data_IF_874245364831
#
_entry.id   IF_874245364831
#
_cell.length_a   1.000
_cell.length_b   1.000
_cell.length_c   1.000
_cell.angle_alpha   90.00
_cell.angle_beta   90.00
_cell.angle_gamma   90.00
#
_symmetry.space_group_name_H-M   'P 1'
#
loop_
_entity.id
_entity.type
_entity.pdbx_description
1 polymer ?
#
# COMPACT_ATOMS: atom_id res chain seq x y z
N UNK A 1 -2.91 -16.86 17.43
CA UNK A 1 -1.69 -16.18 17.09
C UNK A 1 -0.88 -15.56 16.30
N UNK A 2 -0.36 -14.36 16.33
CA UNK A 2 0.10 -13.00 15.78
C UNK A 2 0.88 -13.59 14.87
N UNK A 3 0.50 -13.31 13.41
CA UNK A 3 1.24 -13.37 12.48
C UNK A 3 2.42 -12.14 12.05
N UNK A 4 3.93 -12.15 11.96
CA UNK A 4 5.23 -11.73 11.70
C UNK A 4 4.73 -10.95 10.51
N UNK A 5 4.31 -9.79 10.84
CA UNK A 5 4.35 -8.44 9.00
C UNK A 5 5.36 -7.99 8.52
N UNK A 6 5.96 -8.78 7.28
CA UNK A 6 7.07 -7.90 6.77
C UNK A 6 6.75 -6.76 5.66
N UNK A 7 7.00 -5.53 5.63
CA UNK A 7 6.09 -4.79 4.80
C UNK A 7 7.48 -3.76 4.21
N UNK A 8 7.53 -4.24 2.94
CA UNK A 8 8.60 -3.21 2.22
C UNK A 8 8.05 -2.03 1.35
N UNK A 9 8.04 -0.45 1.96
CA UNK A 9 8.21 0.45 1.82
C UNK A 9 9.10 0.49 0.38
N UNK A 10 8.81 0.77 -0.36
CA UNK A 10 9.69 0.82 -1.98
C UNK A 10 10.10 2.48 -2.30
N UNK A 11 8.65 3.60 -1.66
CA UNK A 11 8.89 4.92 -1.45
C UNK A 11 9.26 5.28 -3.25
N UNK A 12 9.49 6.35 -3.21
CA UNK A 12 9.45 7.02 -5.32
C UNK A 12 11.13 6.10 -5.68
N UNK A 13 10.83 4.72 -5.38
CA UNK A 13 11.41 4.25 -6.21
C UNK A 13 11.22 3.66 -7.55
N UNK A 14 11.60 3.06 -8.76
CA UNK A 14 11.59 2.14 -9.58
C UNK A 14 10.61 2.55 -10.66
N UNK A 15 10.40 2.56 -12.29
CA UNK A 15 9.39 2.81 -13.00
C UNK A 15 8.24 1.44 -13.05
N UNK A 16 7.33 1.10 -13.44
CA UNK A 16 6.71 -0.22 -13.76
C UNK A 16 7.18 -1.29 -14.09
N UNK A 17 8.10 -1.22 -14.82
CA UNK A 17 8.56 -2.43 -15.86
C UNK A 17 9.18 -2.58 -14.54
N UNK A 18 10.53 -2.27 -13.83
CA UNK A 18 11.40 -2.42 -12.63
C UNK A 18 10.59 -2.79 -11.64
N UNK A 19 9.34 -2.24 -10.97
CA UNK A 19 8.91 -2.99 -10.17
C UNK A 19 8.00 -3.94 -10.48
N UNK A 20 7.35 -4.00 -11.41
CA UNK A 20 7.10 -5.64 -12.20
C UNK A 20 8.32 -6.69 -11.83
N UNK A 21 9.38 -6.60 -12.65
CA UNK A 21 10.84 -7.67 -12.69
C UNK A 21 11.10 -7.71 -11.35
N UNK A 22 11.02 -6.95 -10.26
CA UNK A 22 11.00 -7.57 -8.86
C UNK A 22 10.03 -7.93 -8.28
N UNK A 23 9.28 -7.71 -8.27
CA UNK A 23 7.99 -8.50 -7.86
C UNK A 23 7.77 -9.83 -8.47
N UNK A 24 8.21 -10.32 -9.64
CA UNK A 24 8.13 -11.50 -10.26
C UNK A 24 9.22 -12.39 -9.39
N UNK A 25 10.58 -11.80 -9.44
CA UNK A 25 11.90 -12.21 -8.81
C UNK A 25 11.51 -12.59 -7.65
N UNK A 26 11.09 -11.74 -7.31
CA UNK A 26 10.52 -11.86 -5.18
C UNK A 26 9.21 -13.15 -5.36
N UNK A 27 8.58 -13.29 -6.29
CA UNK A 27 7.46 -14.52 -5.94
C UNK A 27 8.02 -15.55 -6.43
N UNK A 28 9.38 -15.75 -6.95
CA UNK A 28 9.71 -17.32 -7.45
C UNK A 28 10.21 -17.70 -6.13
N UNK A 29 11.18 -16.45 -5.32
CA UNK A 29 12.19 -16.55 -3.50
C UNK A 29 11.06 -17.12 -2.49
N UNK A 30 10.17 -16.48 -2.82
CA UNK A 30 8.91 -16.19 -1.44
C UNK A 30 8.24 -17.30 -1.31
N UNK A 31 8.59 -18.17 -0.22
CA UNK A 31 7.66 -19.38 -0.09
C UNK A 31 6.09 -18.71 0.63
N UNK A 32 5.07 -18.94 0.41
CA UNK A 32 3.72 -18.72 1.57
C UNK A 32 4.15 -19.58 3.16
N UNK A 33 3.81 -18.23 3.83
CA UNK A 33 4.18 -19.14 5.39
C UNK A 33 3.02 -19.09 5.95
N UNK A 34 2.70 -19.76 7.04
CA UNK A 34 1.13 -19.16 7.66
C UNK A 34 1.55 -18.26 8.50
N UNK A 35 2.64 -18.14 9.02
CA UNK A 35 2.82 -17.48 10.35
C UNK A 35 3.76 -16.19 9.88
N UNK A 36 3.75 -15.80 8.80
CA UNK A 36 4.67 -14.49 8.03
C UNK A 36 3.94 -13.90 7.05
N UNK A 37 3.33 -13.05 6.48
CA UNK A 37 2.61 -11.97 5.89
C UNK A 37 3.82 -11.26 5.39
N UNK A 38 4.31 -10.78 3.92
CA UNK A 38 4.73 -9.73 2.83
C UNK A 38 3.70 -9.27 2.76
N UNK A 39 4.47 -7.44 2.85
CA UNK A 39 3.66 -6.92 2.00
C UNK A 39 4.75 -6.03 1.44
N UNK A 40 4.10 -4.92 0.00
CA UNK A 40 5.13 -4.63 -1.25
C UNK A 40 3.89 -3.21 -0.93
N UNK A 41 4.96 -1.93 -0.67
CA UNK A 41 4.02 -0.97 -1.07
C UNK A 41 4.99 -0.04 -2.49
N UNK A 42 4.47 -0.56 -3.44
CA UNK A 42 4.81 0.07 -4.90
C UNK A 42 4.61 1.35 -4.92
N UNK A 43 4.78 2.67 -5.81
CA UNK A 43 4.32 3.64 -5.89
C UNK A 43 3.15 3.61 -6.84
N UNK A 44 1.61 4.34 -6.52
CA UNK A 44 0.39 4.30 -7.18
C UNK A 44 0.31 3.72 -8.62
N UNK A 45 1.69 4.26 -9.40
CA UNK A 45 1.86 4.08 -11.10
C UNK A 45 1.60 2.46 -11.56
N UNK A 46 2.68 1.65 -10.40
CA UNK A 46 2.93 0.17 -10.18
C UNK A 46 2.18 -0.48 -9.60
N UNK A 47 0.86 -0.10 -8.65
CA UNK A 47 -0.04 -0.69 -7.75
C UNK A 47 -0.94 -1.71 -8.67
N UNK A 48 -1.57 -0.72 -9.75
CA UNK A 48 -2.68 -1.67 -10.62
C UNK A 48 -1.98 -2.89 -11.43
N UNK A 49 -0.67 -2.97 -12.05
CA UNK A 49 0.18 -3.96 -12.45
C UNK A 49 0.58 -4.75 -11.93
N UNK A 50 0.85 -4.69 -10.92
CA UNK A 50 1.53 -5.87 -9.69
C UNK A 50 0.27 -6.38 -9.21
N UNK A 51 -0.69 -5.77 -8.52
CA UNK A 51 -1.89 -6.46 -8.45
C UNK A 51 -2.26 -7.46 -9.42
N UNK A 52 -2.65 -7.44 -10.53
CA UNK A 52 -2.59 -8.69 -11.52
C UNK A 52 -1.56 -9.91 -11.55
N UNK A 53 -0.12 -9.71 -10.98
CA UNK A 53 1.05 -9.90 -11.68
C UNK A 53 0.63 -11.04 -10.47
N UNK A 54 0.85 -10.52 -8.82
CA UNK A 54 1.24 -11.25 -7.84
C UNK A 54 0.08 -11.99 -7.31
N UNK A 55 1.26 -13.25 -6.74
CA UNK A 55 0.07 -14.82 -5.99
C UNK A 55 -0.31 -13.99 -4.61
N UNK A 56 -1.24 -13.54 -4.64
CA UNK A 56 -2.23 -12.64 -3.22
C UNK A 56 -1.93 -13.85 -2.09
N UNK A 57 -1.53 -15.27 -2.39
CA UNK A 57 -1.25 -16.00 -1.67
C UNK A 57 0.25 -16.14 -0.90
N UNK A 58 1.34 -15.24 -1.20
CA UNK A 58 2.65 -15.04 -1.11
C UNK A 58 2.94 -14.12 -0.63
N UNK A 59 2.42 -12.74 -1.78
CA UNK A 59 2.38 -11.60 -1.27
C UNK A 59 1.29 -10.86 -1.11
N UNK A 60 1.22 -9.51 -0.23
CA UNK A 60 0.01 -8.54 0.01
C UNK A 60 0.06 -6.91 -0.77
N UNK A 61 -0.05 -6.73 -1.28
CA UNK A 61 0.02 -5.28 -1.40
C UNK A 61 -0.75 -4.10 -0.57
N UNK A 62 0.35 -3.10 -0.32
CA UNK A 62 0.28 -1.97 -0.33
C UNK A 62 0.52 -0.31 -0.61
N UNK A 63 -0.21 0.84 -0.33
CA UNK A 63 -0.58 1.84 -1.12
C UNK A 63 0.64 2.36 0.08
N UNK A 64 1.72 3.78 -0.41
CA UNK A 64 2.12 4.41 0.36
C UNK A 64 1.61 5.20 0.77
N UNK A 65 0.33 5.74 0.80
CA UNK A 65 -0.66 7.05 1.06
C UNK A 65 -1.73 6.74 0.39
N UNK A 66 -2.99 7.23 1.61
CA UNK A 66 -4.44 7.31 0.65
C UNK A 66 -4.73 9.08 1.19
N UNK A 67 -5.65 9.58 0.70
CA UNK A 67 -6.92 10.08 1.40
C UNK A 67 -7.94 10.14 1.92
N UNK A 68 -8.23 10.58 3.20
CA UNK A 68 -9.75 10.57 3.94
C UNK A 68 -10.68 10.73 3.74
N UNK A 69 -10.86 11.00 2.01
CA UNK A 69 -12.31 11.20 1.58
C UNK A 69 -12.71 9.82 0.54
N UNK A 70 -13.56 9.48 0.39
CA UNK A 70 -13.79 8.78 -0.66
C UNK A 70 -13.51 9.23 -2.20
N UNK A 71 -14.16 10.54 -2.24
CA UNK A 71 -14.03 11.64 -3.77
C UNK A 71 -14.34 12.78 -3.50
N UNK A 72 -13.86 13.82 -4.53
CA UNK A 72 -14.29 14.78 -4.73
C UNK A 72 -12.99 15.78 -5.42
N UNK A 73 -12.88 17.07 -5.28
CA UNK A 73 -12.40 17.73 -5.84
C UNK A 73 -10.69 17.75 -5.16
N UNK A 74 -10.23 16.84 -5.44
CA UNK A 74 -8.77 16.92 -5.00
C UNK A 74 -7.93 16.02 -5.84
N UNK A 75 -7.86 16.81 -6.57
CA UNK A 75 -6.77 16.53 -7.88
C UNK A 75 -5.62 16.00 -7.92
N UNK A 76 -5.12 14.43 -8.07
CA UNK A 76 -4.10 14.21 -7.94
C UNK A 76 -3.63 13.21 -6.75
N UNK A 77 -5.04 13.46 -5.43
CA UNK A 77 -4.79 12.29 -4.32
C UNK A 77 -5.74 11.12 -4.79
N UNK A 78 -5.35 10.05 -4.02
CA UNK A 78 -5.62 8.74 -4.31
C UNK A 78 -6.64 8.98 -2.90
N UNK A 79 -7.84 8.33 -3.24
CA UNK A 79 -8.72 8.20 -1.73
C UNK A 79 -8.57 6.16 -1.72
N UNK A 80 -8.52 5.89 -0.26
CA UNK A 80 -8.76 4.47 0.08
C UNK A 80 -10.03 3.98 -0.56
N UNK A 81 -11.10 4.04 -1.23
CA UNK A 81 -12.01 3.78 -1.84
C UNK A 81 -11.47 3.50 -3.43
N UNK A 82 -10.18 4.21 -3.81
CA UNK A 82 -9.92 3.83 -5.31
C UNK A 82 -8.93 2.85 -5.12
N UNK A 83 -8.34 2.49 -3.90
CA UNK A 83 -7.13 1.50 -3.57
C UNK A 83 -7.80 -0.17 -3.50
N UNK A 84 -9.05 0.33 -3.48
CA UNK A 84 -10.25 -1.08 -2.89
C UNK A 84 -9.75 -2.64 -4.06
N UNK A 85 -9.54 -3.56 -3.45
CA UNK A 85 -8.87 -4.33 -4.62
C UNK A 85 -7.74 -4.41 -5.04
N UNK A 86 -6.78 -3.09 -4.64
CA UNK A 86 -5.43 -3.54 -5.45
C UNK A 86 -4.59 -3.20 -4.18
N UNK A 87 -4.75 -2.86 -3.05
CA UNK A 87 -3.88 -3.14 -1.38
C UNK A 87 -5.09 -2.88 -0.57
N UNK A 88 -4.69 -4.15 0.04
CA UNK A 88 -4.92 -4.85 1.63
C UNK A 88 -4.26 -3.80 2.88
N UNK A 89 -3.16 -3.14 2.61
CA UNK A 89 -2.61 -2.11 3.87
C UNK A 89 -2.31 -0.81 2.83
N UNK A 90 -2.40 0.06 3.90
CA UNK A 90 -1.85 1.84 3.62
C UNK A 90 -0.99 2.01 4.55
N UNK A 91 0.24 2.52 4.53
CA UNK A 91 1.07 3.59 5.05
C UNK A 91 0.35 4.64 5.39
N UNK A 92 0.39 5.30 6.90
CA UNK A 92 -0.54 6.34 7.12
C UNK A 92 0.84 7.03 7.79
N UNK A 93 1.01 8.32 7.92
CA UNK A 93 2.04 9.50 9.09
C UNK A 93 3.56 8.56 8.67
N UNK A 94 3.81 8.32 7.91
CA UNK A 94 5.07 7.67 7.26
C UNK A 94 6.18 9.74 7.98
N UNK A 95 7.44 9.22 8.33
CA UNK A 95 7.99 10.24 8.64
C UNK A 95 8.48 11.30 7.67
N UNK A 96 8.65 10.73 6.19
CA UNK A 96 8.60 11.63 5.07
C UNK A 96 7.70 12.13 5.45
N UNK A 97 6.44 11.97 4.69
CA UNK A 97 5.68 12.70 4.69
C UNK A 97 5.05 14.03 6.01
N UNK A 98 4.95 13.31 6.95
CA UNK A 98 5.44 14.45 8.28
C UNK A 98 6.13 15.12 8.11
N UNK A 99 7.26 15.22 7.78
CA UNK A 99 8.22 16.32 8.12
C UNK A 99 9.03 16.48 6.42
N UNK A 100 8.21 16.51 5.18
CA UNK A 100 8.38 17.12 4.02
C UNK A 100 7.34 17.73 3.58
N UNK A 101 5.71 16.52 4.07
CA UNK A 101 4.89 17.27 3.14
C UNK A 101 3.75 18.09 4.38
N UNK A 102 4.32 18.09 6.03
CA UNK A 102 3.60 18.85 6.49
C UNK A 102 2.48 17.81 7.19
N UNK A 103 2.59 16.84 7.08
CA UNK A 103 1.09 16.29 7.31
C UNK A 103 1.22 15.92 8.87
N UNK A 104 0.31 16.24 9.32
CA UNK A 104 -0.60 16.79 10.99
C UNK A 104 -1.26 15.31 11.08
N UNK A 105 -1.09 15.24 12.67
CA UNK A 105 -1.66 14.20 13.44
C UNK A 105 -3.53 14.70 13.00
N UNK A 106 -3.50 15.38 12.98
CA UNK A 106 -5.21 16.09 12.13
C UNK A 106 -5.42 14.93 11.22
N UNK A 107 -4.84 15.14 10.06
CA UNK A 107 -4.59 14.24 8.70
C UNK A 107 -4.61 13.24 9.07
N UNK A 108 -3.90 13.05 9.49
CA UNK A 108 -3.56 11.37 9.89
C UNK A 108 -4.17 10.34 10.66
N UNK A 109 -5.06 11.11 11.65
CA UNK A 109 -6.42 10.34 12.40
C UNK A 109 -7.52 10.41 11.48
N UNK A 110 -7.41 11.62 10.50
CA UNK A 110 -8.57 11.21 9.70
C UNK A 110 -8.72 10.06 8.16
N UNK A 111 -7.41 9.64 8.20
CA UNK A 111 -6.87 8.70 7.36
C UNK A 111 -6.99 7.58 7.98
N UNK A 112 -6.66 7.10 9.17
CA UNK A 112 -6.54 5.60 9.62
C UNK A 112 -8.34 5.63 10.46
N UNK A 113 -9.11 7.09 10.56
CA UNK A 113 -10.94 6.09 10.73
C UNK A 113 -11.23 6.13 9.37
N UNK A 114 -10.77 6.46 8.38
CA UNK A 114 -11.29 6.32 7.04
C UNK A 114 -11.06 4.99 6.79
N UNK A 115 -9.77 4.31 6.49
CA UNK A 115 -8.84 3.59 6.31
C UNK A 115 -10.12 1.83 6.61
N UNK A 116 -10.12 2.10 8.12
CA UNK A 116 -10.37 0.86 8.89
C UNK A 116 -12.66 1.11 8.08
N UNK A 117 -12.86 1.39 8.06
CA UNK A 117 -14.66 1.41 7.05
C UNK A 117 -14.32 0.68 6.10
N UNK A 118 -13.14 0.82 5.07
CA UNK A 118 -13.15 -0.12 3.65
C UNK A 118 -12.78 -1.59 4.05
N UNK A 119 -12.51 -1.64 5.01
CA UNK A 119 -12.45 -3.98 5.75
C UNK A 119 -13.54 -3.71 6.72
N UNK A 120 -14.32 -3.34 6.55
CA UNK A 120 -15.85 -3.80 7.40
C UNK A 120 -17.01 -3.72 6.73
N UNK A 121 -17.04 -3.83 5.29
CA UNK A 121 -18.10 -3.78 4.41
C UNK A 121 -17.76 -5.15 3.36
#
# INVERSE_FOLDING_TARGET
MNKRLIIANWKMNLTINRASLLAHRLSERIAAKHHVEVVLCPSFLALQSLSLQVDHRKIKLGAQDCYWRDEGPYTGEISATQLRGLASYVIVGHSERRHVFSETDKEIRSKVLFSDRISSL
#
